data_IF_256522308279
#
_entry.id   IF_256522308279
#
_cell.length_a   1.000
_cell.length_b   1.000
_cell.length_c   1.000
_cell.angle_alpha   90.00
_cell.angle_beta   90.00
_cell.angle_gamma   90.00
#
_symmetry.space_group_name_H-M   'P 1'
#
loop_
_entity.id
_entity.type
_entity.pdbx_description
1 polymer ?
#
# COMPACT_ATOMS: atom_id res chain seq x y z
N UNK A 1 6.90 -1.64 4.11
CA UNK A 1 6.18 -0.99 3.92
C UNK A 1 7.01 -0.04 5.61
N UNK A 2 7.06 1.09 5.36
CA UNK A 2 8.00 2.43 6.11
C UNK A 2 6.66 2.88 7.49
N UNK A 3 7.13 2.73 8.46
CA UNK A 3 6.32 3.06 9.60
C UNK A 3 7.33 4.08 10.30
N UNK A 4 7.21 5.21 11.25
CA UNK A 4 7.64 5.96 12.21
C UNK A 4 6.38 5.66 13.47
N UNK A 5 6.94 5.45 14.44
CA UNK A 5 6.53 5.75 15.77
C UNK A 5 7.42 6.91 16.86
N UNK A 6 6.73 7.83 17.12
CA UNK A 6 7.25 8.94 17.77
C UNK A 6 6.23 9.23 18.80
N UNK A 7 7.31 9.03 19.70
CA UNK A 7 7.10 9.10 21.21
C UNK A 7 8.28 9.31 22.55
N UNK A 8 8.08 10.40 23.43
CA UNK A 8 9.25 10.31 24.05
C UNK A 8 9.47 9.18 25.16
N UNK A 9 8.69 8.36 25.58
CA UNK A 9 8.62 7.39 26.26
C UNK A 9 9.29 5.87 25.88
N UNK A 10 10.56 5.51 25.87
CA UNK A 10 11.18 4.54 25.18
C UNK A 10 10.19 3.03 25.57
N UNK A 11 9.63 2.91 26.74
CA UNK A 11 8.75 1.87 27.09
C UNK A 11 7.38 1.89 25.85
N UNK A 12 7.31 2.86 25.75
CA UNK A 12 5.87 2.66 24.86
C UNK A 12 6.03 2.50 23.52
N UNK A 13 7.25 3.36 23.05
CA UNK A 13 7.95 2.99 21.46
C UNK A 13 7.80 1.40 21.43
N UNK A 14 8.69 0.56 22.46
CA UNK A 14 9.46 -0.60 22.54
C UNK A 14 7.83 -1.05 22.21
N UNK A 15 6.77 -1.15 23.47
CA UNK A 15 5.55 -1.75 23.34
C UNK A 15 5.08 -2.08 21.89
N UNK A 16 4.67 -0.70 21.35
CA UNK A 16 4.12 -0.55 20.00
C UNK A 16 4.80 -1.21 18.94
N UNK A 17 5.95 -0.93 18.72
CA UNK A 17 7.02 -1.45 17.75
C UNK A 17 6.69 -3.10 17.78
N UNK A 18 7.05 -3.80 18.89
CA UNK A 18 6.72 -5.35 18.70
C UNK A 18 5.39 -5.66 18.66
N UNK A 19 4.21 -4.69 18.69
CA UNK A 19 3.14 -4.98 18.46
C UNK A 19 2.72 -5.05 17.02
N UNK A 20 3.10 -3.84 16.34
CA UNK A 20 2.81 -3.55 15.20
C UNK A 20 3.64 -4.43 14.47
N UNK A 21 4.96 -5.05 14.66
CA UNK A 21 5.78 -6.04 13.97
C UNK A 21 4.89 -7.81 14.03
N UNK A 22 4.44 -7.38 14.90
CA UNK A 22 3.41 -8.92 15.11
C UNK A 22 2.49 -9.02 14.14
N UNK A 23 1.83 -7.93 14.36
CA UNK A 23 0.50 -8.03 13.92
C UNK A 23 0.81 -8.17 12.06
N UNK A 24 1.72 -7.33 11.72
CA UNK A 24 1.68 -6.63 10.38
C UNK A 24 2.46 -8.30 9.81
N UNK A 25 3.21 -9.13 10.38
CA UNK A 25 3.99 -10.35 9.94
C UNK A 25 2.98 -11.25 10.22
N UNK A 26 1.60 -11.16 10.62
CA UNK A 26 0.78 -12.36 10.80
C UNK A 26 -0.09 -12.23 9.30
N UNK A 27 -0.09 -10.79 9.08
CA UNK A 27 -0.37 -10.79 6.99
C UNK A 27 0.37 -10.67 6.63
N UNK A 28 1.37 -11.21 6.60
CA UNK A 28 2.88 -11.65 5.23
C UNK A 28 3.05 -10.23 4.82
N UNK A 29 3.28 -8.83 6.02
CA UNK A 29 3.57 -7.49 5.43
C UNK A 29 4.80 -7.09 5.77
N UNK A 30 5.86 -7.10 5.12
CA UNK A 30 7.16 -6.59 5.32
C UNK A 30 7.34 -5.37 6.29
N UNK A 31 7.82 -4.75 7.49
CA UNK A 31 7.41 -3.51 7.74
C UNK A 31 9.07 -3.15 7.79
N UNK A 32 9.14 -1.97 7.56
CA UNK A 32 10.51 -1.20 8.34
C UNK A 32 10.20 -0.35 9.28
N UNK A 33 9.83 -0.28 10.56
CA UNK A 33 9.64 0.17 11.86
C UNK A 33 10.75 0.93 11.99
N UNK A 34 11.16 2.17 12.42
CA UNK A 34 11.47 3.62 12.90
C UNK A 34 11.26 3.96 13.96
N UNK A 35 11.75 4.22 15.15
CA UNK A 35 11.82 5.15 16.47
C UNK A 35 12.24 6.57 16.53
N UNK A 36 11.65 7.46 16.83
CA UNK A 36 11.78 8.67 17.38
C UNK A 36 11.42 8.90 18.60
N UNK A 37 12.60 9.69 19.03
CA UNK A 37 12.17 9.93 20.86
C UNK A 37 11.50 11.50 21.00
N UNK A 38 11.28 12.31 19.66
CA UNK A 38 10.97 13.87 19.41
C UNK A 38 10.12 13.76 18.20
N UNK A 39 9.25 15.23 18.19
CA UNK A 39 8.57 15.36 16.74
C UNK A 39 10.15 16.24 15.36
N UNK A 40 11.18 16.68 16.26
CA UNK A 40 12.16 17.53 15.47
C UNK A 40 12.55 16.49 14.61
N UNK A 41 13.56 15.49 15.23
CA UNK A 41 13.98 13.88 14.78
C UNK A 41 13.62 13.26 13.71
N UNK A 42 12.17 13.19 13.95
CA UNK A 42 10.97 12.50 13.44
C UNK A 42 11.07 13.51 12.00
N UNK A 43 10.50 14.23 11.83
CA UNK A 43 10.39 15.43 10.82
C UNK A 43 11.45 15.52 9.74
N UNK A 44 13.07 15.78 10.18
CA UNK A 44 14.17 15.90 9.81
C UNK A 44 14.62 14.32 9.07
N UNK A 45 13.86 13.23 10.07
CA UNK A 45 14.15 11.58 8.53
C UNK A 45 13.25 11.70 7.70
N UNK A 46 11.75 12.49 7.87
CA UNK A 46 10.85 12.47 7.28
C UNK A 46 10.95 13.32 5.76
N UNK A 47 11.92 14.18 5.66
CA UNK A 47 12.18 14.97 4.28
C UNK A 47 12.97 14.38 3.54
N UNK A 48 14.04 13.35 4.29
CA UNK A 48 14.75 12.32 3.52
C UNK A 48 14.20 11.13 2.95
N UNK A 49 13.33 10.81 3.44
CA UNK A 49 12.64 9.48 3.03
C UNK A 49 11.12 9.48 3.19
N UNK A 50 10.38 9.25 3.23
CA UNK A 50 8.86 9.59 3.31
C UNK A 50 8.37 8.03 4.35
N UNK A 51 7.39 8.12 5.16
CA UNK A 51 7.18 7.11 5.79
C UNK A 51 5.30 6.86 5.08
N UNK A 52 5.05 5.65 4.88
CA UNK A 52 3.97 5.09 4.85
C UNK A 52 3.15 5.08 5.86
N UNK A 53 3.23 4.90 7.20
CA UNK A 53 2.48 5.07 8.32
C UNK A 53 3.32 6.08 9.42
N UNK A 54 2.74 7.23 10.29
CA UNK A 54 3.23 7.45 11.55
C UNK A 54 2.22 7.46 12.55
N UNK A 55 2.67 7.00 13.51
CA UNK A 55 2.04 6.42 14.80
C UNK A 55 2.98 7.58 15.60
N UNK A 56 2.41 8.60 15.89
CA UNK A 56 2.70 10.30 16.65
C UNK A 56 1.85 10.08 18.32
N UNK A 57 2.59 10.23 19.51
CA UNK A 57 2.26 11.21 20.67
C UNK A 57 2.18 11.88 20.68
N UNK A 58 0.74 12.23 21.46
CA UNK A 58 0.27 13.94 21.26
C UNK A 58 0.78 14.26 22.22
N UNK A 59 1.19 14.10 23.36
CA UNK A 59 1.70 14.58 24.34
C UNK A 59 3.15 13.84 24.57
N UNK A 60 4.42 15.18 23.74
CA UNK A 60 5.78 14.65 24.39
C UNK A 60 6.13 15.92 24.96
N UNK A 61 7.42 15.43 25.75
CA UNK A 61 8.07 16.64 26.40
C UNK A 61 9.17 17.53 24.83
N UNK A 62 8.72 18.41 25.78
CA UNK A 62 9.18 19.70 24.58
C UNK A 62 8.76 20.04 23.02
N UNK A 63 7.79 18.87 22.66
CA UNK A 63 7.25 19.18 21.61
C UNK A 63 5.85 18.79 21.41
N UNK A 64 4.86 19.40 20.71
CA UNK A 64 3.25 18.81 21.49
C UNK A 64 3.24 17.88 19.32
N UNK A 65 2.61 16.88 19.73
CA UNK A 65 2.61 15.95 18.65
C UNK A 65 1.53 17.19 17.31
N UNK A 66 0.49 17.33 17.58
CA UNK A 66 -0.23 18.23 17.51
C UNK A 66 0.67 19.22 16.03
N UNK A 67 1.35 20.13 16.93
CA UNK A 67 2.14 21.07 15.97
C UNK A 67 3.31 20.31 15.29
N UNK A 68 3.65 19.18 15.24
CA UNK A 68 4.49 18.08 14.55
C UNK A 68 3.85 17.63 13.27
N UNK A 69 2.81 16.95 13.73
CA UNK A 69 1.39 16.78 12.61
C UNK A 69 1.56 18.08 11.30
N UNK A 70 0.85 19.01 12.02
CA UNK A 70 0.83 19.93 11.32
C UNK A 70 2.12 20.28 10.14
N UNK A 71 3.27 20.33 10.63
CA UNK A 71 4.41 20.25 9.81
C UNK A 71 4.63 19.46 9.02
N UNK A 72 4.66 17.97 9.30
CA UNK A 72 4.61 17.12 8.15
C UNK A 72 3.26 17.23 7.12
N UNK A 73 2.25 17.42 7.80
CA UNK A 73 1.28 17.73 6.52
C UNK A 73 1.31 18.75 5.36
N UNK A 74 2.77 19.70 5.77
CA UNK A 74 2.70 20.87 4.99
C UNK A 74 3.99 19.82 3.31
N UNK A 75 4.70 18.74 4.12
CA UNK A 75 5.72 18.54 2.98
C UNK A 75 4.81 17.00 2.49
N UNK A 76 3.94 16.05 3.36
CA UNK A 76 3.41 14.90 3.04
C UNK A 76 1.64 15.01 3.51
N UNK A 77 0.78 14.83 2.55
CA UNK A 77 -0.23 14.98 2.68
C UNK A 77 -1.04 13.22 2.76
N UNK A 78 -0.14 12.08 2.20
CA UNK A 78 -0.34 10.69 1.90
C UNK A 78 0.01 10.00 2.77
N UNK A 79 0.79 10.63 3.86
CA UNK A 79 1.29 9.70 4.61
C UNK A 79 0.46 9.07 5.80
N UNK A 80 -0.26 7.75 6.17
CA UNK A 80 -1.16 7.39 7.02
C UNK A 80 -0.80 8.01 8.73
N UNK A 81 -1.64 9.03 9.22
CA UNK A 81 -1.19 9.70 10.09
C UNK A 81 -2.16 8.90 11.95
N UNK A 82 -1.49 8.20 12.57
CA UNK A 82 -2.09 8.22 13.45
C UNK A 82 -1.94 8.50 15.17
N UNK A 83 -2.54 9.06 15.67
CA UNK A 83 -1.99 9.63 16.87
C UNK A 83 -2.47 8.97 18.18
N UNK A 84 -1.28 8.81 18.86
CA UNK A 84 -1.10 7.96 20.29
C UNK A 84 -1.23 8.75 21.64
N UNK A 85 -2.22 8.46 22.26
CA UNK A 85 -2.63 9.18 23.19
C UNK A 85 -3.29 9.32 24.46
N UNK A 86 -3.16 9.83 25.49
CA UNK A 86 -3.67 8.98 27.10
C UNK A 86 -5.13 10.20 27.44
N UNK A 87 -4.91 10.82 26.24
CA UNK A 87 -6.73 11.50 26.44
C UNK A 87 -6.91 11.88 24.62
N UNK A 88 -8.52 12.38 24.34
CA UNK A 88 -8.84 12.09 23.33
C UNK A 88 -9.54 14.06 22.96
N UNK A 89 -9.19 14.45 24.00
CA UNK A 89 -9.16 16.39 24.09
C UNK A 89 -9.30 17.10 22.60
N UNK A 90 -7.94 15.80 22.05
CA UNK A 90 -7.44 17.33 20.76
C UNK A 90 -7.97 16.20 19.58
N UNK A 91 -9.29 15.46 19.70
CA UNK A 91 -9.93 14.73 18.51
C UNK A 91 -10.28 16.06 17.46
N UNK A 92 -10.70 16.94 17.81
CA UNK A 92 -11.07 18.27 16.61
C UNK A 92 -9.94 18.67 15.94
N UNK A 93 -8.23 18.85 16.67
CA UNK A 93 -7.04 19.53 15.76
C UNK A 93 -6.92 18.24 15.38
N UNK A 94 -6.66 17.09 15.31
CA UNK A 94 -6.34 16.10 14.55
C UNK A 94 -7.28 15.76 13.41
N UNK A 95 -8.46 16.40 13.20
CA UNK A 95 -9.30 16.08 11.99
C UNK A 95 -8.58 17.24 10.78
N UNK A 96 -8.32 18.68 11.97
CA UNK A 96 -7.27 19.53 10.74
C UNK A 96 -6.01 18.58 10.17
N UNK A 97 -5.54 17.84 10.35
CA UNK A 97 -4.20 17.25 9.97
C UNK A 97 -4.86 15.96 9.30
N UNK A 98 -5.64 15.15 9.19
CA UNK A 98 -6.65 13.97 8.62
C UNK A 98 -5.52 12.96 9.11
N UNK A 99 -5.55 13.26 10.36
CA UNK A 99 -5.35 11.63 10.91
C UNK A 99 -6.43 11.01 11.06
N UNK A 100 -5.95 9.40 10.37
CA UNK A 100 -6.73 8.18 10.62
C UNK A 100 -7.57 7.95 11.44
N UNK A 101 -6.87 7.39 12.37
CA UNK A 101 -7.31 7.19 13.99
C UNK A 101 -6.67 8.08 15.09
N UNK A 102 -7.21 7.59 16.43
CA UNK A 102 -6.77 7.69 17.62
C UNK A 102 -6.66 6.71 18.46
N UNK A 103 -5.42 6.07 18.71
CA UNK A 103 -5.16 5.10 19.65
C UNK A 103 -4.52 5.36 21.13
N UNK A 104 -6.04 5.58 21.89
CA UNK A 104 -5.52 5.68 23.38
C UNK A 104 -5.05 4.82 24.11
N UNK A 105 -4.31 5.02 24.67
CA UNK A 105 -3.33 4.51 25.85
C UNK A 105 -4.18 4.16 27.17
N UNK A 106 -4.46 2.83 27.27
CA UNK A 106 -3.68 1.87 27.35
C UNK A 106 -4.45 0.75 26.18
N UNK A 107 -3.89 1.01 25.07
CA UNK A 107 -4.30 0.07 23.97
C UNK A 107 -4.08 -1.58 24.17
N UNK A 108 -5.09 -2.26 23.49
CA UNK A 108 -5.18 -3.70 23.68
C UNK A 108 -4.40 -4.03 22.39
N UNK A 109 -4.20 -5.59 22.26
CA UNK A 109 -3.90 -6.02 21.00
C UNK A 109 -4.95 -6.38 19.99
N UNK A 110 -6.01 -6.58 20.28
CA UNK A 110 -7.43 -6.55 19.52
C UNK A 110 -7.38 -4.74 18.51
N UNK A 111 -7.24 -3.94 19.18
CA UNK A 111 -6.90 -2.39 18.94
C UNK A 111 -6.49 -2.38 18.17
N UNK A 112 -4.84 -2.72 18.26
CA UNK A 112 -3.93 -2.85 17.23
C UNK A 112 -4.06 -3.77 16.30
N UNK A 113 -4.49 -4.69 16.29
CA UNK A 113 -5.29 -5.33 15.32
C UNK A 113 -6.27 -4.92 14.43
N UNK A 114 -7.15 -4.41 14.41
CA UNK A 114 -8.15 -4.06 14.15
C UNK A 114 -7.92 -2.62 13.14
N UNK A 115 -6.54 -1.73 14.22
CA UNK A 115 -6.06 -0.53 13.28
C UNK A 115 -4.99 -1.33 12.08
N UNK A 116 -4.26 -2.50 12.25
CA UNK A 116 -3.40 -2.54 11.31
C UNK A 116 -4.51 -3.16 9.95
N UNK A 117 -5.67 -3.67 10.14
CA UNK A 117 -6.66 -3.92 9.18
C UNK A 117 -7.34 -3.04 8.31
N UNK A 118 -6.95 -1.85 9.25
CA UNK A 118 -7.46 -0.58 8.66
C UNK A 118 -6.62 0.45 7.64
N UNK A 119 -5.14 0.53 8.45
CA UNK A 119 -3.68 0.55 7.74
C UNK A 119 -3.83 0.13 6.39
N UNK A 120 -3.85 -1.48 6.42
CA UNK A 120 -4.00 -2.42 5.30
C UNK A 120 -5.01 -1.64 4.09
N UNK A 121 -6.00 -1.49 4.90
CA UNK A 121 -7.12 -1.12 3.57
C UNK A 121 -6.96 0.22 2.75
N UNK A 122 -6.66 1.18 3.60
CA UNK A 122 -6.10 2.46 2.86
C UNK A 122 -5.05 2.56 2.19
N UNK A 123 -3.77 1.24 2.44
CA UNK A 123 -2.38 1.21 1.80
C UNK A 123 -3.11 0.05 0.74
N UNK A 124 -2.70 1.06 -0.65
CA UNK A 124 -3.13 0.41 -2.18
C UNK A 124 -2.30 -0.54 -2.25
N UNK A 125 -1.50 -1.04 -1.62
CA UNK A 125 -0.62 -2.32 -1.60
C UNK A 125 0.45 -3.01 -1.07
N UNK A 126 -0.52 -2.62 0.44
CA UNK A 126 0.63 -3.50 1.33
C UNK A 126 0.76 -4.57 1.48
N UNK A 127 2.06 -5.43 0.48
CA UNK A 127 2.99 -6.43 0.74
C UNK A 127 2.31 -7.34 -0.23
N UNK A 128 1.41 -7.26 -1.94
CA UNK A 128 1.11 -8.32 -1.89
C UNK A 128 1.93 -8.32 -3.38
N UNK A 129 2.73 -9.80 -4.02
CA UNK A 129 3.61 -9.46 -4.55
C UNK A 129 3.60 -10.75 -5.46
N UNK A 130 3.95 -11.15 -6.75
CA UNK A 130 4.36 -12.66 -7.18
C UNK A 130 5.64 -13.00 -7.09
N UNK A 131 6.06 -14.15 -6.81
CA UNK A 131 7.60 -14.48 -6.97
C UNK A 131 7.41 -15.24 -8.40
N UNK A 132 8.59 -14.79 -9.21
CA UNK A 132 9.38 -15.17 -10.59
C UNK A 132 10.01 -15.43 -10.61
N UNK A 133 11.00 -16.87 -11.33
CA UNK A 133 12.28 -17.04 -11.82
C UNK A 133 12.08 -16.12 -12.82
N UNK A 134 13.17 -15.21 -13.00
CA UNK A 134 13.67 -14.57 -13.77
C UNK A 134 15.37 -14.46 -13.80
N UNK A 135 15.84 -14.94 -15.19
CA UNK A 135 17.31 -15.14 -15.22
C UNK A 135 17.88 -16.22 -13.98
N UNK A 136 17.14 -16.97 -13.63
CA UNK A 136 18.01 -17.61 -12.61
C UNK A 136 17.33 -17.39 -11.42
N UNK A 137 17.48 -16.32 -10.94
CA UNK A 137 16.97 -16.01 -9.96
C UNK A 137 15.56 -16.06 -9.86
N UNK A 138 15.15 -16.08 -8.22
CA UNK A 138 13.73 -15.58 -7.50
C UNK A 138 13.37 -14.37 -7.29
N UNK A 139 12.61 -13.67 -7.20
CA UNK A 139 12.49 -12.44 -7.44
C UNK A 139 11.22 -11.84 -7.01
N UNK A 140 10.81 -11.27 -6.04
CA UNK A 140 9.58 -11.13 -5.76
C UNK A 140 9.28 -9.23 -6.83
N UNK A 141 7.79 -9.51 -7.52
CA UNK A 141 7.21 -8.62 -8.02
C UNK A 141 6.29 -7.70 -7.46
N UNK A 142 5.95 -6.39 -6.36
CA UNK A 142 4.99 -6.17 -5.95
C UNK A 142 3.99 -5.77 -7.05
N UNK A 143 2.85 -6.14 -6.60
CA UNK A 143 1.26 -6.38 -7.49
C UNK A 143 1.34 -4.66 -7.72
N UNK A 144 1.61 -3.75 -7.58
CA UNK A 144 1.60 -2.66 -8.00
C UNK A 144 2.64 -1.92 -8.89
N UNK A 145 3.49 -2.58 -9.24
CA UNK A 145 4.66 -2.80 -10.13
C UNK A 145 4.30 -3.50 -11.76
N UNK A 146 3.26 -4.28 -11.56
CA UNK A 146 3.16 -4.72 -12.68
C UNK A 146 2.20 -4.08 -13.41
N UNK A 147 2.15 -3.55 -14.44
CA UNK A 147 1.12 -2.96 -15.44
C UNK A 147 0.18 -4.22 -16.06
N UNK A 148 0.84 -4.50 -16.87
CA UNK A 148 -0.13 -6.09 -17.14
C UNK A 148 1.41 -7.22 -17.65
N UNK A 149 0.84 -8.59 -17.71
CA UNK A 149 1.59 -9.54 -18.11
C UNK A 149 0.98 -10.49 -19.32
N UNK A 150 1.50 -10.73 -20.30
CA UNK A 150 1.56 -11.65 -21.52
C UNK A 150 2.28 -13.16 -21.40
N UNK A 151 1.29 -14.04 -21.96
CA UNK A 151 1.81 -15.13 -22.51
C UNK A 151 2.47 -15.09 -23.90
N UNK A 152 3.39 -15.04 -24.28
CA UNK A 152 4.13 -15.07 -25.85
C UNK A 152 5.32 -16.46 -25.83
N UNK A 153 5.34 -16.96 -26.53
CA UNK A 153 6.35 -17.82 -27.21
C UNK A 153 6.63 -18.87 -26.02
N UNK A 154 5.63 -19.23 -25.17
CA UNK A 154 5.96 -20.62 -24.52
C UNK A 154 6.53 -19.28 -22.85
N UNK A 155 6.82 -17.88 -23.02
CA UNK A 155 7.63 -17.51 -21.95
C UNK A 155 6.35 -16.33 -21.49
N UNK A 156 6.10 -15.58 -20.37
CA UNK A 156 5.57 -14.81 -19.61
C UNK A 156 6.15 -13.41 -19.72
N UNK A 157 5.97 -12.76 -20.32
CA UNK A 157 6.21 -11.18 -19.90
C UNK A 157 5.79 -10.11 -19.62
N UNK A 158 6.64 -9.89 -18.43
CA UNK A 158 5.94 -9.10 -16.95
C UNK A 158 6.07 -7.53 -17.39
N UNK A 159 5.47 -6.85 -17.90
CA UNK A 159 5.91 -5.01 -17.98
C UNK A 159 5.48 -4.61 -16.57
N UNK A 160 6.78 -4.10 -16.28
CA UNK A 160 6.70 -3.04 -14.62
C UNK A 160 6.62 -2.16 -15.00
N UNK A 161 5.96 -0.67 -14.17
CA UNK A 161 6.37 0.32 -14.49
C UNK A 161 7.61 1.10 -14.03
N UNK A 162 8.62 0.24 -14.03
CA UNK A 162 10.07 0.32 -13.80
C UNK A 162 10.68 0.36 -15.01
N UNK A 163 10.01 0.44 -16.43
CA UNK A 163 10.46 -0.02 -17.65
C UNK A 163 11.45 -1.10 -17.58
N UNK A 164 11.00 -1.83 -16.86
CA UNK A 164 11.58 -3.34 -16.93
C UNK A 164 10.73 -4.09 -17.53
N UNK A 165 11.08 -5.16 -18.63
CA UNK A 165 10.50 -6.00 -18.97
C UNK A 165 10.78 -6.84 -18.34
N UNK A 166 10.09 -8.58 -17.66
CA UNK A 166 10.92 -9.65 -17.18
C UNK A 166 10.15 -10.33 -17.93
N UNK A 167 10.44 -11.86 -17.55
CA UNK A 167 10.92 -12.64 -18.62
C UNK A 167 10.67 -14.00 -17.76
N UNK A 168 9.70 -14.21 -17.51
CA UNK A 168 9.67 -15.65 -16.78
C UNK A 168 8.82 -16.68 -17.80
N UNK A 169 9.48 -18.40 -17.56
CA UNK A 169 9.12 -19.62 -18.27
C UNK A 169 8.36 -20.51 -16.73
N UNK A 170 6.83 -19.93 -17.14
CA UNK A 170 6.35 -21.25 -16.11
C UNK A 170 4.85 -21.38 -16.64
N UNK A 171 3.70 -21.63 -16.38
CA UNK A 171 2.38 -21.89 -16.65
C UNK A 171 1.96 -20.70 -16.41
N UNK A 172 0.84 -19.99 -17.57
CA UNK A 172 0.54 -19.05 -17.30
C UNK A 172 -0.84 -18.92 -16.59
N UNK A 173 -1.59 -20.51 -16.20
CA UNK A 173 -2.36 -20.04 -15.64
C UNK A 173 -2.16 -20.23 -13.43
N UNK A 174 -0.76 -21.00 -13.28
CA UNK A 174 0.15 -21.05 -12.04
C UNK A 174 0.15 -19.27 -12.14
N UNK A 175 0.91 -18.79 -12.63
CA UNK A 175 1.29 -17.43 -12.69
C UNK A 175 -0.08 -16.40 -12.09
N UNK A 176 -1.00 -16.60 -12.76
CA UNK A 176 -2.16 -15.48 -12.29
C UNK A 176 -3.13 -15.93 -11.68
N UNK A 177 -2.94 -17.27 -11.26
CA UNK A 177 -3.66 -17.81 -9.71
C UNK A 177 -3.47 -16.47 -8.78
N UNK A 178 -2.61 -16.16 -8.38
CA UNK A 178 -2.44 -15.25 -6.73
C UNK A 178 -2.81 -14.00 -7.93
N UNK A 179 -2.48 -13.47 -8.99
CA UNK A 179 -3.38 -12.13 -9.49
C UNK A 179 -4.28 -11.64 -9.62
N UNK A 180 -5.33 -13.09 -9.78
CA UNK A 180 -6.90 -13.04 -10.32
C UNK A 180 -7.71 -13.37 -8.59
N UNK A 181 -7.12 -13.67 -7.30
CA UNK A 181 -7.76 -13.12 -6.01
C UNK A 181 -7.63 -11.90 -6.02
N UNK A 182 -7.05 -10.76 -6.62
CA UNK A 182 -7.23 -9.43 -5.94
C UNK A 182 -8.09 -8.86 -7.36
N UNK A 183 -8.56 -7.91 -7.13
CA UNK A 183 -9.69 -7.33 -7.71
C UNK A 183 -8.93 -6.15 -8.34
N UNK A 184 -7.70 -5.76 -8.72
CA UNK A 184 -6.50 -4.81 -9.05
C UNK A 184 -6.90 -5.94 -10.60
N UNK A 185 -6.88 -6.55 -10.67
CA UNK A 185 -6.05 -7.85 -12.17
C UNK A 185 -7.36 -7.95 -12.87
N UNK A 186 -7.42 -7.62 -14.23
CA UNK A 186 -8.26 -8.56 -15.20
C UNK A 186 -8.01 -8.81 -15.74
N UNK A 187 -8.19 -10.77 -16.12
CA UNK A 187 -7.63 -11.49 -17.36
C UNK A 187 -8.44 -11.02 -18.53
N UNK A 188 -7.83 -10.56 -19.62
CA UNK A 188 -8.10 -9.66 -20.82
C UNK A 188 -8.80 -10.77 -21.99
N UNK A 189 -7.75 -12.14 -21.99
CA UNK A 189 -7.73 -13.29 -22.82
C UNK A 189 -6.85 -14.59 -22.06
N UNK A 190 -6.81 -15.50 -22.85
CA UNK A 190 -6.16 -16.59 -22.51
C UNK A 190 -4.55 -16.67 -21.96
N UNK A 191 -4.09 -15.35 -22.03
CA UNK A 191 -2.61 -15.41 -22.28
C UNK A 191 -2.51 -13.66 -22.05
N UNK A 192 -3.10 -12.92 -21.59
CA UNK A 192 -2.83 -11.73 -20.68
C UNK A 192 -4.08 -11.33 -19.96
N UNK A 193 -3.34 -10.79 -18.91
CA UNK A 193 -3.97 -10.19 -17.48
C UNK A 193 -3.26 -8.66 -17.65
N UNK A 194 -3.87 -7.71 -17.06
CA UNK A 194 -3.51 -5.89 -16.36
C UNK A 194 -3.95 -6.05 -15.66
N UNK A 195 -3.32 -5.15 -14.79
CA UNK A 195 -4.14 -4.22 -13.34
C UNK A 195 -4.53 -2.74 -14.05
N UNK A 196 -5.61 -2.96 -13.49
CA UNK A 196 -6.56 -2.07 -13.39
C UNK A 196 -6.33 -0.53 -13.01
N UNK A 197 -5.49 -0.81 -11.99
CA UNK A 197 -4.79 0.49 -11.69
C UNK A 197 -3.80 1.38 -12.68
N UNK A 198 -3.30 1.00 -13.27
CA UNK A 198 -2.38 1.32 -14.69
C UNK A 198 -3.40 1.41 -16.06
N UNK A 199 -5.11 1.49 -15.73
CA UNK A 199 -5.67 1.35 -16.86
C UNK A 199 -6.51 2.79 -17.19
N UNK A 200 -6.33 3.47 -18.06
CA UNK A 200 -6.14 4.72 -18.58
C UNK A 200 -7.80 4.92 -18.68
N UNK A 201 -7.86 4.05 -19.41
CA UNK A 201 -9.12 4.06 -20.31
C UNK A 201 -9.35 2.87 -20.68
N UNK A 202 -10.77 2.47 -21.61
CA UNK A 202 -11.47 1.55 -21.86
C UNK A 202 -12.08 1.63 -23.24
N UNK A 203 -11.77 1.70 -24.40
CA UNK A 203 -12.54 1.93 -25.71
C UNK A 203 -13.72 1.35 -26.33
N UNK A 204 -13.93 0.50 -25.60
CA UNK A 204 -14.80 -0.63 -25.83
C UNK A 204 -14.22 -1.76 -26.59
N UNK A 205 -13.09 -2.10 -27.19
CA UNK A 205 -12.27 -3.00 -27.59
C UNK A 205 -11.34 -3.45 -26.69
N UNK A 206 -10.51 -2.54 -25.86
CA UNK A 206 -9.31 -3.21 -25.07
C UNK A 206 -8.70 -2.07 -24.07
N UNK A 207 -7.97 -2.42 -23.80
CA UNK A 207 -7.74 -1.70 -22.18
C UNK A 207 -6.43 -0.20 -22.87
N UNK A 208 -6.60 1.38 -22.47
CA UNK A 208 -4.98 1.81 -22.84
C UNK A 208 -4.60 2.08 -21.26
N UNK A 209 -3.49 1.63 -21.08
CA UNK A 209 -2.58 1.92 -19.95
C UNK A 209 -1.94 3.13 -19.90
N UNK A 210 -1.54 3.45 -18.67
CA UNK A 210 -0.66 4.00 -18.53
C UNK A 210 1.37 4.72 -19.02
N UNK A 211 1.67 3.16 -19.63
CA UNK A 211 2.81 3.01 -20.42
C UNK A 211 2.32 3.47 -21.36
N UNK A 212 1.02 3.94 -22.08
CA UNK A 212 0.70 3.88 -23.60
C UNK A 212 0.94 2.13 -24.18
N UNK A 213 0.38 0.99 -23.51
CA UNK A 213 -0.08 -0.36 -24.18
C UNK A 213 -1.55 0.24 -24.61
N UNK A 214 -1.61 -0.54 -25.41
CA UNK A 214 -3.19 -1.15 -26.18
C UNK A 214 -3.17 -2.06 -25.53
N UNK A 215 -4.29 -3.02 -24.83
CA UNK A 215 -4.40 -4.50 -24.58
C UNK A 215 -6.04 -5.11 -24.98
N UNK A 216 -5.76 -5.77 -25.90
CA UNK A 216 -7.50 -5.59 -26.74
C UNK A 216 -8.17 -7.00 -25.60
N UNK A 217 -9.06 -6.52 -25.50
CA UNK A 217 -9.84 -7.66 -24.58
C UNK A 217 -10.84 -8.13 -25.98
N UNK A 218 -10.81 -9.82 -25.31
CA UNK A 218 -11.68 -10.70 -25.81
C UNK A 218 -13.13 -10.32 -26.08
N UNK A 219 -13.97 -10.65 -27.33
CA UNK A 219 -15.20 -10.08 -27.59
C UNK A 219 -16.14 -10.69 -26.33
N UNK A 220 -15.93 -12.20 -26.25
CA UNK A 220 -16.59 -12.94 -25.07
C UNK A 220 -16.32 -11.59 -23.71
N UNK A 221 -15.53 -11.14 -23.66
CA UNK A 221 -15.29 -10.36 -22.14
C UNK A 221 -15.76 -9.17 -22.34
N UNK A 222 -15.92 -8.34 -23.06
CA UNK A 222 -15.81 -7.00 -23.26
C UNK A 222 -16.69 -6.14 -22.13
N UNK A 223 -17.85 -6.89 -22.37
CA UNK A 223 -19.29 -6.38 -21.42
C UNK A 223 -18.88 -6.32 -19.71
N UNK A 224 -17.83 -7.50 -19.55
CA UNK A 224 -17.43 -7.94 -18.44
C UNK A 224 -16.80 -6.48 -17.92
N UNK A 225 -15.67 -6.61 -19.13
CA UNK A 225 -14.28 -5.60 -19.05
C UNK A 225 -14.54 -4.18 -18.54
N UNK A 226 -15.29 -3.91 -19.29
CA UNK A 226 -16.28 -2.28 -18.90
C UNK A 226 -17.06 -2.18 -17.39
N UNK A 227 -17.66 -3.18 -17.07
CA UNK A 227 -18.51 -3.00 -15.99
C UNK A 227 -17.63 -3.33 -15.01
N UNK A 228 -16.46 -4.36 -14.74
CA UNK A 228 -15.55 -4.46 -13.89
C UNK A 228 -14.81 -2.96 -13.48
N UNK A 229 -14.37 -2.74 -14.90
CA UNK A 229 -13.62 -1.73 -14.78
C UNK A 229 -14.23 -0.27 -14.31
N UNK A 230 -15.32 -0.30 -14.51
CA UNK A 230 -16.32 0.98 -13.69
C UNK A 230 -16.56 0.51 -11.93
N UNK A 231 -16.46 -0.60 -11.69
CA UNK A 231 -16.70 -0.97 -10.39
C UNK A 231 -15.48 -0.40 -9.86
N UNK A 232 -14.40 -0.47 -10.27
CA UNK A 232 -13.15 -0.73 -9.79
C UNK A 232 -12.70 1.00 -9.43
N UNK A 233 -12.94 1.86 -10.22
CA UNK A 233 -13.38 3.09 -10.67
C UNK A 233 -14.12 3.90 -9.73
N UNK A 234 -15.48 3.13 -8.91
CA UNK A 234 -16.02 3.56 -8.04
C UNK A 234 -15.69 3.32 -7.08
N UNK A 235 -15.15 2.20 -6.80
CA UNK A 235 -14.17 1.71 -5.40
C UNK A 235 -13.04 2.31 -4.96
N UNK A 236 -12.40 2.93 -5.82
CA UNK A 236 -11.07 3.94 -5.35
C UNK A 236 -11.43 5.69 -5.04
N UNK A 237 -12.48 5.54 -5.40
CA UNK A 237 -13.44 6.87 -5.01
C UNK A 237 -14.17 7.34 -4.15
N UNK A 238 -14.76 6.25 -3.01
CA UNK A 238 -15.58 5.76 -2.14
C UNK A 238 -14.34 5.93 -1.18
#
# INVERSE_FOLDING_TARGET
MRIAIVDDISEERTLLHNRLESQFSRRNVHTDIFEYENGETFLTAAKDCPFTVVFLDIYMNGSNGIDTAKELRRSDTDCLLIFTTTSTDHALEGFQVRALHYLVKPYSENDISALADEILSRIPDSGKYIDAKVDGSNIQIPFREIIYAEHFSHMIHIHTSGERELVTRQSFDSFITSLKMDSRFYQCNRGVVINLEHAVDFDGTGFRLDNGSNVPVSRKLLKNARQTFMEFLFQRRS
#
